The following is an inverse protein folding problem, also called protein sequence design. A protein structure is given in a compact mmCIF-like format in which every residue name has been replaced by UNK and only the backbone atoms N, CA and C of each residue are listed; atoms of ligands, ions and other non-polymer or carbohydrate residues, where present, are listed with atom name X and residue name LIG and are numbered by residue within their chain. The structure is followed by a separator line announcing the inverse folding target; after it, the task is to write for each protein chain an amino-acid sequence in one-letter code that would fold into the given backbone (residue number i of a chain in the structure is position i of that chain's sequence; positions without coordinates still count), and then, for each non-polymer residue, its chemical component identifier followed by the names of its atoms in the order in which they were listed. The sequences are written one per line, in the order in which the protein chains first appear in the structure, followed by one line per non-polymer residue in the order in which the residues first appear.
data_IF_122664831740
#
_entry.id   IF_122664831740
#
_cell.length_a   1.000
_cell.length_b   1.000
_cell.length_c   1.000
_cell.angle_alpha   90.00
_cell.angle_beta   90.00
_cell.angle_gamma   90.00
#
_symmetry.space_group_name_H-M   'P 1'
#
loop_
_entity.id
_entity.type
_entity.pdbx_description
1 polymer ?
#
# COMPACT_ATOMS: atom_id res chain seq x y z
N UNK A 1 -4.75 13.70 -7.49
CA UNK A 1 -4.41 13.11 -8.58
C UNK A 1 -5.66 11.62 -8.93
N UNK A 2 -5.77 11.45 -10.21
CA UNK A 2 -7.09 10.52 -10.35
C UNK A 2 -6.08 9.72 -10.98
N UNK A 3 -5.92 8.22 -10.84
CA UNK A 3 -5.51 7.22 -11.62
C UNK A 3 -6.61 6.77 -12.23
N UNK A 4 -6.80 7.39 -13.44
CA UNK A 4 -7.90 6.50 -14.50
C UNK A 4 -7.13 6.53 -16.19
N UNK A 5 -8.17 5.13 -16.86
CA UNK A 5 -7.65 5.34 -18.29
C UNK A 5 -8.51 5.40 -19.27
N UNK A 6 -8.46 6.87 -19.58
CA UNK A 6 -9.51 7.65 -20.32
C UNK A 6 -9.25 6.64 -21.68
N UNK A 7 -8.83 5.35 -21.75
CA UNK A 7 -8.75 5.11 -23.70
C UNK A 7 -10.04 4.01 -23.70
N UNK A 8 -10.98 3.63 -22.58
CA UNK A 8 -11.72 2.72 -22.42
C UNK A 8 -11.30 1.52 -22.85
N UNK A 9 -9.91 1.35 -22.22
CA UNK A 9 -9.79 -0.35 -22.40
C UNK A 9 -10.00 -0.11 -20.45
N UNK A 10 -10.48 -1.35 -20.05
CA UNK A 10 -9.97 -1.87 -19.14
C UNK A 10 -8.61 -2.45 -18.86
N UNK A 11 -7.91 -1.78 -17.55
CA UNK A 11 -6.76 -2.20 -17.19
C UNK A 11 -6.95 -2.72 -15.84
N UNK A 12 -6.15 -4.28 -15.56
CA UNK A 12 -6.90 -4.56 -14.04
C UNK A 12 -5.46 -4.14 -13.37
N UNK A 13 -6.13 -3.95 -12.19
CA UNK A 13 -5.16 -3.38 -11.28
C UNK A 13 -4.33 -4.31 -11.08
N UNK A 14 -2.77 -4.00 -10.98
CA UNK A 14 -1.56 -4.71 -10.53
C UNK A 14 -0.84 -3.74 -9.75
N UNK A 15 0.23 -4.54 -9.12
CA UNK A 15 1.08 -4.25 -8.26
C UNK A 15 2.28 -3.27 -9.44
N UNK A 16 2.27 -3.33 -10.52
CA UNK A 16 3.15 -2.35 -11.05
C UNK A 16 2.93 -0.72 -11.11
N UNK A 17 1.73 -0.84 -10.73
CA UNK A 17 1.70 0.93 -9.67
C UNK A 17 1.23 0.80 -8.56
N UNK A 18 1.82 1.50 -8.01
CA UNK A 18 0.95 1.42 -6.53
C UNK A 18 1.40 2.62 -5.68
N UNK A 19 0.80 3.18 -4.67
CA UNK A 19 0.41 4.19 -3.87
C UNK A 19 1.82 4.37 -2.63
N UNK A 20 2.42 5.25 -3.02
CA UNK A 20 3.81 5.39 -1.72
C UNK A 20 2.90 5.85 -0.55
N UNK A 21 3.01 5.54 0.90
CA UNK A 21 2.72 6.40 1.74
C UNK A 21 3.61 6.45 2.88
N UNK A 22 4.15 7.52 2.94
CA UNK A 22 5.28 7.67 4.22
C UNK A 22 4.16 7.92 5.39
N UNK A 23 4.52 7.30 6.57
CA UNK A 23 3.60 7.50 7.49
C UNK A 23 4.76 7.88 8.99
N UNK A 24 3.64 8.54 9.51
CA UNK A 24 4.16 9.51 10.48
C UNK A 24 4.47 8.44 11.74
N UNK A 25 3.77 8.03 12.14
CA UNK A 25 3.87 6.94 13.63
C UNK A 25 3.13 5.38 13.24
N UNK A 26 3.94 4.95 14.62
CA UNK A 26 3.72 3.24 14.07
C UNK A 26 1.97 3.18 14.58
N UNK A 27 1.09 3.67 15.24
CA UNK A 27 -0.11 4.20 15.16
C UNK A 27 -1.22 3.81 13.87
N UNK A 28 -0.42 5.04 13.43
CA UNK A 28 -1.18 5.66 11.53
C UNK A 28 -0.35 4.05 10.79
N UNK A 29 0.54 3.36 11.01
CA UNK A 29 1.40 2.40 10.26
C UNK A 29 -0.07 1.31 10.65
N UNK A 30 0.05 1.03 11.89
CA UNK A 30 -0.90 -0.84 12.17
C UNK A 30 -2.73 -0.37 11.65
N UNK A 31 -2.42 0.99 12.06
CA UNK A 31 -3.88 1.08 11.53
C UNK A 31 -4.58 1.67 9.78
N UNK A 32 -3.55 2.01 9.37
CA UNK A 32 -3.54 1.58 7.64
C UNK A 32 -3.22 0.11 7.04
N UNK A 33 -2.53 -0.59 8.00
CA UNK A 33 -2.26 -2.05 7.44
C UNK A 33 -3.27 -2.89 7.69
N UNK A 34 -3.85 -2.19 8.46
CA UNK A 34 -5.10 -3.47 9.48
C UNK A 34 -5.94 -3.33 8.53
N UNK A 35 -6.37 -1.73 7.93
CA UNK A 35 -7.65 -1.61 7.06
C UNK A 35 -7.82 -2.37 5.65
N UNK A 36 -6.46 -1.59 5.54
CA UNK A 36 -5.95 -1.71 3.93
C UNK A 36 -5.20 -3.65 3.86
N UNK A 37 -5.40 -4.49 4.26
CA UNK A 37 -5.32 -5.87 4.65
C UNK A 37 -6.52 -6.51 4.79
N UNK A 38 -7.41 -5.66 4.90
CA UNK A 38 -9.22 -6.24 5.39
C UNK A 38 -9.76 -6.59 3.85
N UNK A 39 -10.40 -7.79 3.96
CA UNK A 39 -10.71 -8.25 2.30
C UNK A 39 -9.47 -8.13 1.20
N UNK A 40 -8.24 -7.91 1.73
CA UNK A 40 -7.25 -7.50 1.04
C UNK A 40 -5.98 -8.78 0.48
N UNK A 41 -5.01 -8.56 0.09
CA UNK A 41 -3.68 -9.38 0.35
C UNK A 41 -2.68 -8.90 0.74
N UNK A 42 -1.85 -9.33 1.44
CA UNK A 42 -0.65 -9.02 1.94
C UNK A 42 0.56 -9.61 0.98
N UNK A 43 1.27 -8.36 0.52
CA UNK A 43 2.14 -8.59 -0.48
C UNK A 43 3.47 -8.83 0.18
N UNK A 44 3.82 -7.84 0.99
CA UNK A 44 5.02 -8.24 2.05
C UNK A 44 4.31 -7.73 3.63
N UNK A 45 4.53 -8.38 4.57
CA UNK A 45 3.97 -7.81 5.76
C UNK A 45 4.71 -7.12 6.54
N UNK A 46 4.66 -6.48 7.34
CA UNK A 46 5.33 -5.56 8.04
C UNK A 46 6.73 -5.96 8.71
N UNK A 47 7.32 -5.43 8.06
CA UNK A 47 9.07 -5.56 7.93
C UNK A 47 9.99 -4.48 8.35
N UNK A 48 11.46 -4.49 9.47
CA UNK A 48 11.60 -3.23 9.78
C UNK A 48 12.73 -3.43 8.16
N UNK A 49 12.96 -2.58 7.40
CA UNK A 49 13.63 -2.39 6.35
C UNK A 49 14.73 -1.22 5.90
N UNK A 50 15.92 -0.87 6.88
CA UNK A 50 16.49 -0.02 6.63
C UNK A 50 16.71 0.41 5.10
N UNK A 51 16.15 1.68 4.43
CA UNK A 51 16.62 2.77 5.57
C UNK A 51 14.92 3.15 6.61
N UNK A 52 14.27 2.10 6.47
CA UNK A 52 12.84 2.23 7.09
C UNK A 52 12.92 1.79 8.07
N UNK A 53 12.29 2.16 9.44
CA UNK A 53 11.83 1.56 10.51
C UNK A 53 10.75 0.08 10.20
N UNK A 54 10.19 0.50 9.70
CA UNK A 54 9.02 0.08 9.38
C UNK A 54 8.46 -0.09 8.03
N UNK A 55 8.70 -0.97 7.18
CA UNK A 55 7.52 -1.11 5.74
C UNK A 55 6.60 -2.73 5.71
N UNK A 56 5.67 -1.92 4.52
CA UNK A 56 4.68 -2.87 4.57
C UNK A 56 4.26 -2.82 3.31
N UNK A 57 4.06 -3.28 2.57
CA UNK A 57 3.49 -3.78 1.06
C UNK A 57 2.08 -4.32 0.85
N UNK A 58 0.59 -3.93 1.01
CA UNK A 58 -0.71 -4.55 1.21
C UNK A 58 -1.61 -3.87 0.06
N UNK A 59 -2.27 -5.02 -1.06
CA UNK A 59 -3.09 -4.75 -1.77
C UNK A 59 -4.64 -4.36 -1.43
N UNK A 60 -5.30 -3.33 -1.19
CA UNK A 60 -6.50 -3.52 -0.68
C UNK A 60 -7.52 -4.54 -1.47
N UNK A 61 -8.94 -4.35 -0.54
CA UNK A 61 -9.95 -5.41 -1.69
C UNK A 61 -10.58 -4.64 -2.41
N UNK A 62 -9.89 -3.69 -3.48
CA UNK A 62 -10.16 -3.21 -4.84
C UNK A 62 -9.57 -3.73 -5.88
N UNK A 63 -7.94 -4.02 -5.45
CA UNK A 63 -6.94 -4.45 -5.91
C UNK A 63 -5.75 -3.50 -5.80
N UNK A 64 -6.08 -2.50 -5.17
CA UNK A 64 -5.12 -1.12 -5.23
C UNK A 64 -4.05 -1.70 -4.29
N UNK A 65 -2.82 -1.16 -5.09
CA UNK A 65 -1.54 -1.58 -4.26
C UNK A 65 -0.82 -0.70 -3.43
N UNK A 66 -0.47 -0.69 -2.22
CA UNK A 66 -0.08 0.36 -1.49
C UNK A 66 1.46 -0.25 -0.24
N UNK A 67 2.02 0.84 -0.68
CA UNK A 67 3.28 0.64 0.05
C UNK A 67 3.75 2.03 1.32
N UNK A 68 3.25 1.17 2.54
CA UNK A 68 3.38 1.74 3.95
C UNK A 68 5.17 2.10 4.30
N UNK A 69 5.52 2.93 4.42
CA UNK A 69 6.65 3.00 4.85
C UNK A 69 6.97 4.27 5.30
N UNK A 70 7.23 3.46 6.93
CA UNK A 70 7.46 4.11 8.15
C UNK A 70 9.38 4.92 8.04
N UNK A 71 9.32 6.30 8.28
CA UNK A 71 10.99 6.68 8.71
C UNK A 71 11.73 5.99 10.28
N UNK A 72 12.86 6.41 10.20
CA UNK A 72 13.18 6.17 11.47
C UNK A 72 13.19 7.81 12.49
#
# INVERSE_FOLDING_TARGET
MAIDANSGTELPMNPAISLFVTVKDTIEMERLFNGLKDEGAILMPKTNMPPYREFAWVQDKFGVSFQLALPE
#
